data_IF_120838958290
#
_entry.id   IF_120838958290
#
_cell.length_a   1.000
_cell.length_b   1.000
_cell.length_c   1.000
_cell.angle_alpha   90.00
_cell.angle_beta   90.00
_cell.angle_gamma   90.00
#
_symmetry.space_group_name_H-M   'P 1'
#
loop_
_entity.id
_entity.type
_entity.pdbx_description
1 polymer ?
#
# COMPACT_ATOMS: atom_id res chain seq x y z
N UNK A 1 26.59 -24.17 21.68
CA UNK A 1 27.18 -23.22 20.25
C UNK A 1 25.92 -22.76 19.67
N UNK A 2 24.43 -23.62 20.53
CA UNK A 2 23.52 -22.68 19.18
C UNK A 2 22.66 -21.81 19.61
N UNK A 3 22.58 -21.33 20.55
CA UNK A 3 21.91 -20.17 21.09
C UNK A 3 22.43 -18.91 20.57
N UNK A 4 23.38 -18.42 20.61
CA UNK A 4 23.80 -17.23 19.87
C UNK A 4 23.68 -17.18 18.60
N UNK A 5 23.76 -18.17 17.71
CA UNK A 5 23.57 -18.11 16.33
C UNK A 5 22.02 -16.85 16.06
N UNK A 6 21.20 -18.36 16.40
CA UNK A 6 19.65 -17.82 16.65
C UNK A 6 19.23 -16.37 16.84
N UNK A 7 20.00 -15.41 17.86
CA UNK A 7 19.35 -14.77 18.36
C UNK A 7 19.85 -13.45 17.37
N UNK A 8 20.73 -13.27 16.58
CA UNK A 8 21.19 -12.23 15.64
C UNK A 8 20.58 -12.83 14.76
N UNK A 9 20.27 -14.06 14.20
CA UNK A 9 19.52 -14.02 13.03
C UNK A 9 18.06 -13.88 13.01
N UNK A 10 17.24 -14.08 14.05
CA UNK A 10 16.16 -13.40 14.62
C UNK A 10 16.38 -11.80 14.15
N UNK A 11 17.14 -11.14 15.13
CA UNK A 11 17.04 -9.65 14.58
C UNK A 11 17.82 -8.86 12.79
N UNK A 12 18.08 -9.88 11.84
CA UNK A 12 18.47 -9.73 10.78
C UNK A 12 17.51 -9.86 10.43
N UNK A 13 16.28 -10.80 10.83
CA UNK A 13 15.16 -11.29 10.00
C UNK A 13 14.02 -9.94 10.34
N UNK A 14 14.18 -9.78 11.55
CA UNK A 14 13.21 -8.62 11.78
C UNK A 14 13.40 -6.95 10.94
N UNK A 15 14.45 -6.83 11.15
CA UNK A 15 15.63 -5.45 10.24
C UNK A 15 14.95 -5.87 9.10
N UNK A 16 15.15 -7.29 8.18
CA UNK A 16 14.92 -6.98 6.63
C UNK A 16 13.62 -7.26 6.51
N UNK A 17 12.28 -7.48 7.76
CA UNK A 17 11.18 -7.23 7.18
C UNK A 17 10.57 -6.05 7.69
N UNK A 18 11.37 -5.21 8.28
CA UNK A 18 11.22 -3.66 8.26
C UNK A 18 11.82 -2.93 7.26
N UNK A 19 12.19 -3.67 6.72
CA UNK A 19 12.89 -2.66 5.16
C UNK A 19 11.96 -2.90 4.24
N UNK A 20 11.62 -4.05 4.19
CA UNK A 20 10.76 -4.39 3.19
C UNK A 20 9.18 -3.70 3.40
N UNK A 21 8.74 -3.63 4.63
CA UNK A 21 7.54 -2.83 5.00
C UNK A 21 7.47 -1.59 4.97
N UNK A 22 9.11 -0.68 5.06
CA UNK A 22 8.87 0.21 4.50
C UNK A 22 9.18 0.65 2.87
N UNK A 23 9.47 -0.35 2.27
CA UNK A 23 9.41 -0.50 0.54
C UNK A 23 8.30 -0.49 0.08
N UNK A 24 7.32 -1.37 0.41
CA UNK A 24 6.10 -1.80 0.21
C UNK A 24 5.39 -0.44 0.61
N UNK A 25 5.34 0.24 1.55
CA UNK A 25 4.45 1.20 2.02
C UNK A 25 4.84 2.22 1.14
N UNK A 26 6.28 2.59 1.13
CA UNK A 26 6.40 3.76 -0.09
C UNK A 26 6.08 3.59 -1.20
N UNK A 27 6.20 2.42 -2.07
CA UNK A 27 5.93 1.89 -3.33
C UNK A 27 4.29 2.16 -3.35
N UNK A 28 3.95 1.85 -2.34
CA UNK A 28 2.69 1.52 -2.50
C UNK A 28 1.04 2.67 -2.93
N UNK A 29 2.25 3.65 -1.60
CA UNK A 29 1.82 5.34 -1.54
C UNK A 29 2.37 6.24 -2.72
N UNK A 30 3.42 5.98 -3.20
CA UNK A 30 3.44 6.54 -4.58
C UNK A 30 2.48 6.68 -5.77
N UNK A 31 2.38 5.08 -5.93
CA UNK A 31 1.62 4.52 -7.09
C UNK A 31 0.17 4.39 -6.60
N UNK A 32 0.16 4.86 -5.26
CA UNK A 32 -1.66 5.45 -5.15
C UNK A 32 -1.56 6.87 -5.64
N UNK A 33 -0.59 7.67 -5.36
CA UNK A 33 -0.72 9.06 -5.87
C UNK A 33 -0.56 9.00 -7.34
N UNK A 34 0.11 8.64 -7.56
CA UNK A 34 0.18 8.60 -9.17
C UNK A 34 -1.13 7.89 -9.91
N UNK A 35 -1.56 7.04 -9.49
CA UNK A 35 -3.00 6.49 -10.12
C UNK A 35 -4.34 7.96 -9.66
N UNK A 36 -4.24 8.30 -8.65
CA UNK A 36 -5.19 9.29 -8.01
C UNK A 36 -4.91 10.67 -9.44
N UNK A 37 -3.82 10.91 -9.05
CA UNK A 37 -3.50 12.18 -10.55
C UNK A 37 -4.12 11.71 -12.01
N UNK A 38 -3.58 10.09 -12.20
CA UNK A 38 -4.17 9.65 -13.50
C UNK A 38 -5.72 9.50 -13.70
N UNK A 39 -6.12 9.34 -12.34
CA UNK A 39 -8.31 9.34 -11.90
C UNK A 39 -8.39 10.64 -12.62
N UNK A 40 -8.08 11.96 -11.62
CA UNK A 40 -8.42 12.97 -11.56
C UNK A 40 -8.16 13.67 -12.92
N UNK A 41 -7.26 13.42 -13.88
CA UNK A 41 -7.19 13.74 -15.43
C UNK A 41 -7.92 12.89 -16.24
N UNK A 42 -8.79 12.13 -15.80
CA UNK A 42 -9.58 11.37 -16.84
C UNK A 42 -10.75 11.65 -17.43
N UNK A 43 -11.31 12.02 -18.22
CA UNK A 43 -12.67 12.57 -19.00
C UNK A 43 -13.83 11.88 -18.39
N UNK A 44 -13.15 10.82 -17.97
CA UNK A 44 -14.78 9.77 -17.26
C UNK A 44 -15.11 10.92 -16.09
N UNK A 45 -14.66 11.28 -15.00
CA UNK A 45 -14.42 12.06 -14.03
C UNK A 45 -15.46 13.00 -14.45
N UNK A 46 -15.00 14.08 -14.88
CA UNK A 46 -15.30 15.46 -15.61
C UNK A 46 -16.54 15.43 -16.09
N UNK A 47 -17.38 14.59 -16.90
CA UNK A 47 -18.42 13.85 -17.10
C UNK A 47 -19.40 13.39 -16.08
N UNK A 48 -19.06 13.10 -15.39
CA UNK A 48 -19.72 12.08 -14.09
C UNK A 48 -20.01 13.50 -12.82
N UNK A 49 -19.03 14.73 -13.16
CA UNK A 49 -19.16 15.68 -12.29
C UNK A 49 -20.90 16.71 -12.49
N UNK A 50 -20.72 16.89 -13.93
CA UNK A 50 -21.67 17.72 -14.77
C UNK A 50 -22.79 16.93 -14.82
N UNK A 51 -23.41 15.98 -14.12
CA UNK A 51 -24.71 15.44 -13.50
C UNK A 51 -25.70 15.78 -15.82
N UNK A 52 -24.42 15.52 -16.36
CA UNK A 52 -25.52 15.86 -17.82
C UNK A 52 -25.96 14.45 -18.31
N UNK A 53 -27.43 14.44 -18.04
CA UNK A 53 -27.85 13.08 -18.72
C UNK A 53 -27.40 13.42 -20.15
N UNK A 54 -25.66 12.63 -20.77
CA UNK A 54 -25.45 12.38 -21.40
C UNK A 54 -26.59 11.46 -22.94
N UNK A 55 -27.50 12.23 -23.39
CA UNK A 55 -28.66 11.80 -24.46
C UNK A 55 -27.33 11.33 -25.71
N UNK A 56 -26.86 10.06 -25.69
CA UNK A 56 -26.72 9.59 -26.56
C UNK A 56 -27.25 9.28 -27.90
N UNK A 57 -27.18 10.73 -28.73
CA UNK A 57 -27.56 10.97 -30.01
C UNK A 57 -26.67 9.79 -31.25
N UNK A 58 -25.18 9.54 -31.10
CA UNK A 58 -24.54 9.11 -31.48
C UNK A 58 -23.96 7.38 -31.22
N UNK A 59 -23.82 6.70 -31.86
CA UNK A 59 -23.48 5.10 -31.38
C UNK A 59 -21.92 5.47 -31.22
N UNK A 60 -20.92 6.17 -31.68
CA UNK A 60 -19.61 6.42 -31.26
C UNK A 60 -19.22 7.09 -29.96
N UNK A 61 -20.30 7.67 -29.42
CA UNK A 61 -20.21 8.40 -28.24
C UNK A 61 -20.79 7.49 -27.01
N UNK A 62 -20.95 6.84 -27.33
CA UNK A 62 -21.85 5.58 -26.58
C UNK A 62 -20.74 4.77 -26.21
N UNK A 63 -19.89 4.30 -27.40
CA UNK A 63 -18.76 3.33 -27.28
C UNK A 63 -17.80 4.01 -26.25
N UNK A 64 -17.46 5.51 -26.76
CA UNK A 64 -16.59 6.40 -26.01
C UNK A 64 -16.71 6.47 -24.60
N UNK A 65 -17.72 6.50 -24.12
CA UNK A 65 -18.22 6.35 -22.59
C UNK A 65 -18.11 5.06 -21.98
N UNK A 66 -18.66 4.04 -22.66
CA UNK A 66 -18.49 2.50 -22.35
C UNK A 66 -16.96 2.24 -21.90
N UNK A 67 -16.04 2.62 -22.90
CA UNK A 67 -14.46 2.31 -22.71
C UNK A 67 -14.03 3.40 -21.56
N UNK A 68 -14.48 4.65 -21.51
CA UNK A 68 -13.91 5.64 -20.45
C UNK A 68 -14.62 4.76 -18.87
N UNK A 69 -15.43 4.29 -18.64
CA UNK A 69 -16.27 3.83 -17.85
C UNK A 69 -15.56 2.25 -17.21
N UNK A 70 -15.14 1.79 -18.81
CA UNK A 70 -14.35 0.32 -18.17
C UNK A 70 -12.74 0.66 -17.74
N UNK A 71 -12.53 1.92 -17.76
CA UNK A 71 -11.33 2.08 -17.81
C UNK A 71 -11.09 2.94 -16.56
N UNK A 72 -12.12 3.19 -15.83
CA UNK A 72 -12.37 3.78 -14.50
C UNK A 72 -12.60 2.71 -13.44
N UNK A 73 -13.21 1.85 -13.97
CA UNK A 73 -13.52 0.84 -12.90
C UNK A 73 -12.07 -0.01 -12.78
N UNK A 74 -11.58 -0.41 -14.01
CA UNK A 74 -10.12 -0.51 -13.51
C UNK A 74 -8.30 -0.33 -13.31
N UNK A 75 -8.30 1.21 -13.13
CA UNK A 75 -8.08 1.82 -12.28
C UNK A 75 -8.60 2.04 -11.29
N UNK A 76 -10.15 1.95 -10.20
CA UNK A 76 -10.41 1.97 -8.96
C UNK A 76 -9.79 0.28 -8.43
N UNK A 77 -9.97 -0.60 -9.07
CA UNK A 77 -9.46 -1.89 -8.71
C UNK A 77 -7.97 -1.78 -8.48
N UNK A 78 -7.11 -1.37 -9.65
CA UNK A 78 -5.83 -1.33 -8.98
C UNK A 78 -5.47 -0.08 -8.29
N UNK A 79 -6.46 1.14 -7.29
CA UNK A 79 -6.40 1.83 -6.70
C UNK A 79 -6.35 0.97 -5.26
N UNK A 80 -7.25 0.49 -5.25
CA UNK A 80 -7.52 -0.66 -4.09
C UNK A 80 -6.35 -1.30 -3.87
N UNK A 81 -5.91 -2.21 -5.16
CA UNK A 81 -4.65 -2.96 -4.64
C UNK A 81 -3.27 -2.04 -4.27
N UNK A 82 -3.10 -1.24 -4.64
CA UNK A 82 -1.84 -0.53 -4.13
C UNK A 82 -2.15 0.01 -2.52
N UNK A 83 -3.33 0.21 -2.32
CA UNK A 83 -3.78 0.63 -0.93
C UNK A 83 -3.96 -0.90 -0.15
N UNK A 84 -4.12 -1.92 -0.85
CA UNK A 84 -3.72 -2.82 0.36
C UNK A 84 -2.29 -3.06 0.44
N UNK A 85 -1.52 -3.12 -0.65
CA UNK A 85 -0.19 -3.75 -1.04
C UNK A 85 0.79 -2.31 0.48
N UNK A 86 0.23 -1.32 -0.01
CA UNK A 86 0.76 -0.04 1.30
C UNK A 86 0.21 -0.29 2.55
N UNK A 87 -0.54 -0.42 3.01
CA UNK A 87 -1.47 -1.35 4.43
C UNK A 87 -0.78 -2.31 4.48
N UNK A 88 -0.08 -3.07 3.48
CA UNK A 88 0.64 -4.51 4.12
C UNK A 88 1.42 -3.65 4.92
N UNK A 89 2.72 -3.18 3.99
CA UNK A 89 4.26 -2.65 4.13
C UNK A 89 4.07 -1.78 5.61
N UNK A 90 2.76 -1.48 6.09
CA UNK A 90 2.33 -0.64 7.14
C UNK A 90 2.49 -1.86 8.54
N UNK A 91 2.00 -2.62 8.02
CA UNK A 91 1.45 -4.04 9.16
C UNK A 91 2.66 -4.56 9.50
N UNK A 92 3.79 -4.93 8.14
CA UNK A 92 4.90 -5.72 8.32
C UNK A 92 5.71 -4.98 9.15
N UNK A 93 5.90 -3.39 8.56
CA UNK A 93 6.58 -2.56 10.13
C UNK A 93 6.49 -2.27 11.13
N UNK A 94 5.36 -2.44 11.50
CA UNK A 94 4.43 -2.66 12.96
C UNK A 94 4.46 -3.68 13.45
N UNK A 95 4.54 -5.00 12.59
CA UNK A 95 4.92 -6.49 13.22
C UNK A 95 6.15 -6.08 13.40
N UNK A 96 6.91 -5.76 12.20
CA UNK A 96 8.30 -6.21 13.04
C UNK A 96 9.30 -4.97 13.81
N UNK A 97 8.80 -3.96 14.07
CA UNK A 97 9.00 -2.81 15.28
C UNK A 97 8.70 -3.61 16.88
N UNK A 98 7.20 -4.28 17.05
CA UNK A 98 6.98 -4.62 18.34
C UNK A 98 7.52 -6.33 18.62
N UNK A 99 7.89 -7.22 17.44
CA UNK A 99 8.39 -8.48 17.69
C UNK A 99 9.74 -7.55 17.84
N UNK A 100 10.95 -6.72 17.56
CA UNK A 100 12.04 -5.92 17.82
C UNK A 100 12.27 -5.59 19.26
N UNK A 101 11.49 -4.76 19.51
CA UNK A 101 11.21 -4.31 21.25
C UNK A 101 11.07 -5.30 22.13
N UNK A 102 9.94 -6.35 21.68
CA UNK A 102 10.25 -7.85 22.65
C UNK A 102 11.28 -8.39 22.77
N UNK A 103 11.92 -9.06 21.95
CA UNK A 103 13.41 -9.68 21.85
C UNK A 103 14.16 -8.83 23.05
N UNK A 104 14.05 -7.07 22.62
CA UNK A 104 14.78 -6.59 23.04
C UNK A 104 15.01 -6.92 24.29
N UNK A 105 13.95 -6.58 25.19
CA UNK A 105 13.08 -6.31 26.24
C UNK A 105 13.58 -7.99 27.18
N UNK A 106 13.65 -8.83 26.60
CA UNK A 106 13.81 -10.14 26.70
C UNK A 106 15.59 -10.50 27.29
N UNK A 107 16.23 -9.50 26.31
CA UNK A 107 17.51 -10.04 26.49
C UNK A 107 18.11 -8.40 27.12
N UNK A 108 17.43 -8.07 28.24
CA UNK A 108 17.76 -6.98 29.10
C UNK A 108 18.33 -7.70 30.25
N UNK A 109 19.20 -7.80 30.85
CA UNK A 109 19.79 -8.23 32.10
C UNK A 109 19.42 -7.46 33.51
N UNK A 110 18.79 -8.47 34.28
CA UNK A 110 18.31 -7.68 35.68
C UNK A 110 18.99 -6.55 35.77
N UNK A 111 18.79 -5.60 35.92
CA UNK A 111 19.48 -4.28 36.55
C UNK A 111 20.45 -4.50 37.61
N UNK A 112 21.78 -4.22 38.06
CA UNK A 112 22.27 -4.81 39.02
C UNK A 112 21.35 -3.86 40.49
N UNK A 113 20.84 -4.12 41.30
CA UNK A 113 20.40 -3.37 42.50
C UNK A 113 21.11 -2.64 43.09
N UNK A 114 20.80 -1.15 43.49
CA UNK A 114 21.48 0.37 44.17
C UNK A 114 22.27 -0.05 45.33
#
# INVERSE_FOLDING_TARGET
MSRFQTGALIDKLLFSAMLAGILLAGFGGLRYLDLSNQLADNPAAQIHERDEAVQVENTDAGYSLMTADITRRRQLEEQYNMMIIGGLGLALLGLGWLGSDIVRSRRKPPSPDP
#
